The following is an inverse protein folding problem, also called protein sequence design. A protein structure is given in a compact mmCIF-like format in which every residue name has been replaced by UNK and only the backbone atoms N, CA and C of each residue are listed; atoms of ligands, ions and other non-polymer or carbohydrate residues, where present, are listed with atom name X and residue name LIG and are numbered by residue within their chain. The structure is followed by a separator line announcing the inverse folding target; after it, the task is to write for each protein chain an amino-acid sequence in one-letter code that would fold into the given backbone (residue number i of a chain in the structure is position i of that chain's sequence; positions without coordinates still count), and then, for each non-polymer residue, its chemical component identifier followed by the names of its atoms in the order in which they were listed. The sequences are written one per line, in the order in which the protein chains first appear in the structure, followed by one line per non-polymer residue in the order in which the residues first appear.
data_IF_863216297726
#
_entry.id   IF_863216297726
#
_cell.length_a   1.000
_cell.length_b   1.000
_cell.length_c   1.000
_cell.angle_alpha   90.00
_cell.angle_beta   90.00
_cell.angle_gamma   90.00
#
_symmetry.space_group_name_H-M   'P 1'
#
loop_
_entity.id
_entity.type
_entity.pdbx_description
1 polymer ?
#
# COMPACT_ATOMS: atom_id res chain seq x y z
N UNK A 1 10.30 44.72 28.34
CA UNK A 1 10.88 44.50 27.52
C UNK A 1 12.07 43.36 27.24
N UNK A 2 12.75 43.38 28.69
CA UNK A 2 13.55 42.86 29.16
C UNK A 2 13.79 41.47 29.72
N UNK A 3 12.26 41.27 30.03
CA UNK A 3 11.80 40.05 30.98
C UNK A 3 10.81 38.80 30.77
N UNK A 4 10.99 39.17 29.24
CA UNK A 4 10.31 38.29 28.29
C UNK A 4 10.83 37.27 27.58
N UNK A 5 12.51 37.81 27.45
CA UNK A 5 13.58 37.12 26.57
C UNK A 5 13.95 35.74 27.75
N UNK A 6 13.80 36.33 28.96
CA UNK A 6 14.06 35.15 30.02
C UNK A 6 13.14 33.82 29.93
N UNK A 7 12.25 34.07 29.38
CA UNK A 7 11.55 32.67 29.04
C UNK A 7 11.57 31.92 27.58
N UNK A 8 12.95 32.07 27.23
CA UNK A 8 13.16 31.64 26.43
C UNK A 8 14.35 30.31 26.85
N UNK A 9 14.43 30.28 27.88
CA UNK A 9 15.94 29.73 28.85
C UNK A 9 15.24 28.42 29.11
N UNK A 10 14.03 28.06 29.28
CA UNK A 10 13.25 26.45 29.63
C UNK A 10 12.58 25.77 28.57
N UNK A 11 13.53 25.43 27.30
CA UNK A 11 12.96 23.99 26.96
C UNK A 11 14.15 23.46 25.94
N UNK A 12 14.52 22.19 25.81
CA UNK A 12 15.33 22.47 25.10
C UNK A 12 14.89 21.38 23.69
N UNK A 13 13.29 21.47 23.65
CA UNK A 13 12.62 20.68 23.07
C UNK A 13 11.78 21.75 22.42
N UNK A 14 11.96 23.17 22.20
CA UNK A 14 11.31 23.84 21.39
C UNK A 14 12.08 23.90 19.93
N UNK A 15 13.38 23.50 19.92
CA UNK A 15 14.36 23.07 18.78
C UNK A 15 14.07 22.33 17.97
N UNK A 16 13.02 21.32 18.73
CA UNK A 16 12.88 19.84 18.06
C UNK A 16 11.28 19.27 17.30
N UNK A 17 10.59 20.94 17.67
CA UNK A 17 9.36 20.90 16.39
C UNK A 17 9.01 21.47 15.46
N UNK A 18 10.14 22.00 14.84
CA UNK A 18 10.19 22.03 13.28
C UNK A 18 10.10 20.87 12.35
N UNK A 19 9.19 21.53 11.58
CA UNK A 19 9.35 19.85 9.99
C UNK A 19 10.74 19.72 9.33
N UNK A 20 12.03 19.94 10.21
CA UNK A 20 12.85 19.98 9.15
C UNK A 20 13.79 18.32 9.69
N UNK A 21 13.28 18.06 10.98
CA UNK A 21 14.45 17.07 11.55
C UNK A 21 14.83 15.82 10.77
N UNK A 22 13.92 15.18 9.77
CA UNK A 22 14.10 14.31 9.20
C UNK A 22 14.78 14.84 7.63
N UNK A 23 15.44 15.97 7.25
CA UNK A 23 15.82 16.24 6.13
C UNK A 23 17.59 16.55 6.71
N UNK A 24 17.44 16.87 8.17
CA UNK A 24 19.08 16.98 8.76
C UNK A 24 19.54 15.74 8.94
N UNK A 25 19.18 15.07 9.64
CA UNK A 25 19.33 13.36 9.23
C UNK A 25 19.99 12.69 8.36
N UNK A 26 19.05 13.10 7.46
CA UNK A 26 19.81 12.14 5.78
C UNK A 26 21.16 12.96 5.39
N UNK A 27 21.07 14.43 6.27
CA UNK A 27 22.24 15.36 5.29
C UNK A 27 23.45 15.64 5.79
N UNK A 28 23.37 14.88 7.05
CA UNK A 28 24.42 15.14 8.45
C UNK A 28 25.71 15.65 8.23
N UNK A 29 26.17 14.66 6.84
CA UNK A 29 27.77 14.52 6.43
C UNK A 29 28.29 15.70 5.83
N UNK A 30 26.48 16.32 5.02
CA UNK A 30 26.97 17.20 4.02
C UNK A 30 26.68 19.05 4.40
N UNK A 31 25.79 18.74 5.74
CA UNK A 31 25.44 19.96 6.24
C UNK A 31 26.67 20.37 7.51
N UNK A 32 28.19 20.47 7.48
CA UNK A 32 28.94 20.89 7.90
C UNK A 32 29.36 22.47 7.63
N UNK A 33 29.10 22.52 6.19
CA UNK A 33 29.57 24.04 5.37
C UNK A 33 28.49 25.39 5.31
N UNK A 34 27.45 24.92 5.22
CA UNK A 34 26.37 26.05 4.58
C UNK A 34 25.42 26.98 5.52
N UNK A 35 24.87 26.28 6.77
CA UNK A 35 23.68 26.65 7.10
C UNK A 35 24.29 26.93 9.12
N UNK A 36 25.80 27.28 9.25
CA UNK A 36 25.96 27.47 10.60
C UNK A 36 25.69 28.74 11.25
N UNK A 37 25.30 29.86 10.38
CA UNK A 37 25.08 31.00 10.32
C UNK A 37 23.71 31.52 10.59
N UNK A 38 22.60 30.99 10.29
CA UNK A 38 21.05 30.83 10.11
C UNK A 38 19.80 30.79 11.55
N UNK A 39 20.65 29.04 11.91
CA UNK A 39 19.77 28.56 13.05
C UNK A 39 20.10 28.70 14.39
N UNK A 40 19.60 29.28 15.59
CA UNK A 40 20.35 28.93 16.61
C UNK A 40 20.08 27.48 17.58
N UNK A 41 19.29 26.91 16.74
CA UNK A 41 19.00 25.14 17.48
C UNK A 41 20.32 24.43 16.95
N UNK A 42 21.09 24.48 15.98
CA UNK A 42 21.58 24.09 14.85
C UNK A 42 22.79 23.03 16.03
N UNK A 43 23.30 23.29 16.92
CA UNK A 43 23.60 22.47 18.01
C UNK A 43 23.13 21.26 18.81
N UNK A 44 21.70 21.61 19.09
CA UNK A 44 21.04 20.73 19.53
C UNK A 44 20.43 19.55 18.76
N UNK A 45 20.42 20.38 17.37
CA UNK A 45 20.04 19.09 16.12
C UNK A 45 21.08 18.37 15.73
N UNK A 46 22.43 18.70 15.85
CA UNK A 46 23.41 18.24 15.32
C UNK A 46 24.05 17.59 15.86
N UNK A 47 24.07 17.49 17.78
CA UNK A 47 24.15 16.85 18.60
C UNK A 47 23.24 14.99 18.76
N UNK A 48 21.62 15.49 18.55
CA UNK A 48 20.90 14.84 18.33
C UNK A 48 21.22 13.91 17.11
N UNK A 49 20.67 14.36 15.76
CA UNK A 49 21.30 13.50 14.62
C UNK A 49 22.66 12.59 14.75
N UNK A 50 24.10 13.03 15.49
CA UNK A 50 24.86 12.80 15.69
C UNK A 50 24.42 10.99 16.55
N UNK A 51 23.53 11.11 17.71
CA UNK A 51 23.25 10.09 18.70
C UNK A 51 22.18 9.08 18.00
N UNK A 52 21.49 9.66 17.27
CA UNK A 52 20.76 8.97 16.42
C UNK A 52 21.08 8.28 15.09
N UNK A 53 22.25 8.80 14.11
CA UNK A 53 22.71 7.83 13.44
C UNK A 53 23.90 6.92 13.84
N UNK A 54 24.26 6.83 15.34
CA UNK A 54 25.18 6.10 16.33
C UNK A 54 24.36 5.21 16.66
N UNK A 55 22.94 5.20 17.18
CA UNK A 55 22.12 4.12 17.66
C UNK A 55 21.63 3.28 16.13
N UNK A 56 21.02 4.29 15.09
CA UNK A 56 21.01 3.68 14.04
C UNK A 56 21.92 2.49 13.96
N UNK A 57 23.19 3.15 13.04
CA UNK A 57 24.49 2.60 13.19
C UNK A 57 25.09 1.10 13.73
N UNK A 58 24.85 1.29 15.29
CA UNK A 58 24.39 0.24 16.48
C UNK A 58 23.95 -1.13 16.07
N UNK A 59 22.28 -0.52 16.00
CA UNK A 59 21.34 -1.30 15.63
C UNK A 59 21.77 -2.35 14.22
N UNK A 60 22.28 -1.81 13.35
CA UNK A 60 23.09 -2.32 12.27
C UNK A 60 23.58 -3.41 12.64
N UNK A 61 24.85 -2.65 13.24
CA UNK A 61 25.74 -3.60 13.67
C UNK A 61 25.10 -4.81 14.51
N UNK A 62 24.88 -4.47 15.03
CA UNK A 62 24.19 -5.77 16.45
C UNK A 62 23.08 -6.66 15.43
N UNK A 63 22.55 -6.04 14.14
CA UNK A 63 21.81 -7.43 13.30
C UNK A 63 22.85 -7.96 12.50
N UNK A 64 23.61 -7.31 12.25
CA UNK A 64 25.03 -7.88 11.62
C UNK A 64 25.84 -8.84 12.59
N UNK A 65 26.16 -8.74 13.61
CA UNK A 65 26.58 -9.67 14.34
C UNK A 65 25.41 -10.84 14.64
N UNK A 66 24.82 -10.89 14.74
CA UNK A 66 23.41 -12.26 14.79
C UNK A 66 23.71 -12.94 13.84
N UNK A 67 24.14 -12.31 12.60
CA UNK A 67 24.08 -12.96 11.32
C UNK A 67 25.43 -13.40 10.83
N UNK A 68 26.61 -12.80 11.44
CA UNK A 68 27.79 -13.23 11.17
C UNK A 68 28.51 -14.36 12.35
N UNK A 69 27.77 -15.09 12.13
CA UNK A 69 28.42 -16.26 12.75
C UNK A 69 28.42 -17.40 11.99
N UNK A 70 28.21 -17.24 10.84
CA UNK A 70 28.23 -18.27 9.67
C UNK A 70 28.69 -18.01 9.05
N UNK A 71 30.14 -17.37 8.53
CA UNK A 71 30.73 -17.54 7.42
C UNK A 71 32.42 -16.78 7.25
N UNK A 72 33.03 -16.94 8.62
CA UNK A 72 34.95 -16.64 7.65
C UNK A 72 34.98 -17.83 6.80
N UNK A 73 35.79 -17.35 5.87
CA UNK A 73 36.68 -17.13 4.90
C UNK A 73 36.40 -17.10 3.35
N UNK A 74 37.28 -16.47 2.95
CA UNK A 74 37.66 -16.01 1.40
C UNK A 74 37.17 -14.81 1.12
N UNK A 75 37.84 -13.63 0.36
CA UNK A 75 38.10 -12.52 -0.69
C UNK A 75 39.02 -13.18 -1.34
N UNK A 76 38.27 -13.12 -2.56
CA UNK A 76 39.41 -12.18 -3.56
C UNK A 76 39.29 -11.04 -4.60
N UNK A 77 39.60 -10.32 -4.73
CA UNK A 77 39.31 -9.03 -5.21
C UNK A 77 39.07 -8.86 -6.65
N UNK A 78 38.29 -8.07 -7.25
CA UNK A 78 37.39 -7.58 -8.60
C UNK A 78 38.06 -8.02 -9.62
N UNK A 79 37.29 -8.84 -10.97
CA UNK A 79 37.74 -8.15 -12.32
C UNK A 79 35.76 -8.20 -12.73
N UNK A 80 35.52 -7.34 -13.41
CA UNK A 80 34.53 -6.53 -14.14
C UNK A 80 33.70 -7.81 -15.00
N UNK A 81 33.06 -8.33 -14.33
CA UNK A 81 31.51 -8.85 -15.10
C UNK A 81 31.06 -9.49 -14.31
N UNK A 82 29.94 -9.15 -13.14
CA UNK A 82 28.91 -10.13 -12.67
C UNK A 82 27.72 -10.87 -13.71
N UNK A 83 27.98 -11.74 -13.90
CA UNK A 83 26.71 -12.61 -14.68
C UNK A 83 25.55 -12.44 -13.77
N UNK A 84 24.75 -11.38 -14.45
CA UNK A 84 23.71 -10.68 -13.88
C UNK A 84 23.01 -12.36 -13.58
N UNK A 85 23.14 -13.12 -12.05
CA UNK A 85 22.18 -14.36 -11.42
C UNK A 85 20.65 -13.52 -11.91
N UNK A 86 19.72 -14.50 -12.56
CA UNK A 86 18.39 -13.68 -12.55
C UNK A 86 17.79 -13.50 -11.70
N UNK A 87 17.43 -12.27 -11.43
CA UNK A 87 16.93 -11.79 -10.24
C UNK A 87 15.45 -12.40 -10.17
N UNK A 88 15.34 -13.61 -9.77
CA UNK A 88 13.96 -13.81 -9.37
C UNK A 88 12.59 -12.90 -8.79
N UNK A 89 12.58 -11.79 -9.62
CA UNK A 89 11.22 -10.68 -9.03
C UNK A 89 10.01 -11.69 -9.00
N UNK A 90 9.76 -11.24 -8.16
CA UNK A 90 8.01 -11.94 -7.68
C UNK A 90 7.21 -10.98 -7.48
N UNK A 91 6.87 -10.65 -8.91
CA UNK A 91 5.42 -9.40 -8.73
C UNK A 91 4.47 -9.10 -10.03
N UNK A 92 3.55 -8.49 -9.57
CA UNK A 92 2.64 -8.35 -10.21
C UNK A 92 1.78 -7.14 -9.91
N UNK A 93 1.24 -6.72 -11.33
CA UNK A 93 0.56 -5.45 -11.50
C UNK A 93 -0.46 -5.76 -12.16
N UNK A 94 -1.66 -5.67 -11.95
CA UNK A 94 -3.08 -6.22 -12.96
C UNK A 94 -3.78 -5.20 -12.87
N UNK A 95 -4.53 -4.55 -14.22
CA UNK A 95 -5.34 -3.71 -14.47
C UNK A 95 -6.74 -4.02 -14.83
N UNK A 96 -7.50 -2.92 -14.31
CA UNK A 96 -8.98 -3.13 -15.09
C UNK A 96 -8.99 -3.54 -16.69
N UNK A 97 -9.95 -4.07 -16.89
CA UNK A 97 -10.25 -4.82 -18.45
C UNK A 97 -11.69 -4.44 -18.97
N UNK A 98 -12.01 -2.87 -19.34
CA UNK A 98 -13.38 -2.42 -19.47
C UNK A 98 -14.04 -2.61 -20.61
N UNK A 99 -13.07 -3.64 -21.14
CA UNK A 99 -13.68 -4.58 -22.72
C UNK A 99 -14.18 -5.64 -21.96
N UNK A 100 -13.59 -6.27 -20.88
CA UNK A 100 -14.67 -7.60 -20.24
C UNK A 100 -15.57 -7.27 -19.43
N UNK A 101 -16.56 -7.24 -20.17
CA UNK A 101 -17.94 -7.01 -19.05
C UNK A 101 -17.28 -7.99 -18.07
N UNK A 102 -17.48 -7.88 -16.69
CA UNK A 102 -17.75 -9.14 -16.08
C UNK A 102 -18.66 -9.70 -16.42
N UNK A 103 -18.39 -10.87 -16.34
CA UNK A 103 -19.28 -12.20 -16.46
C UNK A 103 -19.26 -12.50 -15.32
N UNK A 104 -20.58 -11.97 -14.41
CA UNK A 104 -21.21 -12.05 -13.63
C UNK A 104 -22.07 -13.22 -13.50
N UNK A 105 -20.39 -14.21 -12.44
CA UNK A 105 -20.75 -15.70 -12.32
C UNK A 105 -22.17 -15.53 -11.39
N UNK A 106 -23.98 -15.70 -12.00
CA UNK A 106 -24.82 -15.47 -11.18
C UNK A 106 -24.60 -16.71 -9.78
N UNK A 107 -25.36 -15.92 -8.95
CA UNK A 107 -25.75 -16.30 -7.50
C UNK A 107 -25.59 -17.79 -7.82
N UNK A 108 -24.63 -18.44 -7.58
CA UNK A 108 -24.10 -19.75 -7.01
C UNK A 108 -23.85 -19.44 -5.49
N UNK A 109 -23.94 -19.08 -4.28
CA UNK A 109 -23.79 -19.42 -2.81
C UNK A 109 -23.11 -20.50 -2.68
N UNK A 110 -21.33 -20.58 -3.01
CA UNK A 110 -20.51 -21.86 -2.92
C UNK A 110 -19.83 -20.51 -1.91
N UNK A 111 -19.59 -21.22 -0.50
CA UNK A 111 -19.23 -20.53 0.53
C UNK A 111 -17.49 -20.35 0.24
N UNK A 112 -17.08 -20.80 -0.67
CA UNK A 112 -15.65 -19.98 -1.23
C UNK A 112 -15.79 -18.62 -1.41
N UNK A 113 -16.88 -17.96 -1.35
CA UNK A 113 -17.01 -16.23 -2.63
C UNK A 113 -16.55 -15.30 -1.64
N UNK A 114 -16.35 -15.61 -0.13
CA UNK A 114 -16.16 -14.48 0.78
C UNK A 114 -17.73 -13.51 0.62
N UNK A 115 -17.42 -11.94 1.46
CA UNK A 115 -18.38 -11.06 1.51
C UNK A 115 -17.96 -10.19 0.03
N UNK A 116 -19.19 -9.69 -1.06
CA UNK A 116 -19.09 -8.92 -1.84
C UNK A 116 -18.76 -9.95 -3.40
N UNK A 117 -18.82 -9.40 -4.14
CA UNK A 117 -18.61 -10.00 -5.76
C UNK A 117 -17.05 -9.65 -6.32
N UNK A 118 -16.85 -11.08 -6.04
CA UNK A 118 -15.01 -11.24 -6.68
C UNK A 118 -15.06 -10.27 -8.15
N UNK A 119 -13.78 -9.87 -8.43
CA UNK A 119 -13.58 -9.02 -9.39
C UNK A 119 -12.76 -10.37 -10.16
N UNK A 120 -12.97 -10.74 -11.40
CA UNK A 120 -12.29 -11.98 -11.78
C UNK A 120 -12.04 -11.39 -13.19
N UNK A 121 -12.38 -10.18 -14.04
CA UNK A 121 -11.89 -9.74 -15.45
C UNK A 121 -10.77 -8.62 -15.23
N UNK A 122 -9.37 -8.94 -14.47
CA UNK A 122 -8.35 -8.33 -14.44
C UNK A 122 -7.44 -8.51 -15.87
N UNK A 123 -6.63 -7.76 -16.03
CA UNK A 123 -5.77 -7.38 -17.29
C UNK A 123 -4.54 -7.68 -16.96
N UNK A 124 -4.18 -8.88 -17.72
CA UNK A 124 -2.65 -9.14 -17.02
C UNK A 124 -0.97 -9.65 -18.64
N UNK A 125 -2.17 -9.08 -19.31
CA UNK A 125 -0.90 -9.35 -20.40
C UNK A 125 -0.05 -8.21 -20.47
N UNK A 126 1.27 -8.58 -20.87
CA UNK A 126 2.61 -7.82 -20.66
C UNK A 126 2.68 -6.43 -21.47
N UNK A 127 1.51 -5.86 -22.70
CA UNK A 127 1.61 -5.23 -23.10
C UNK A 127 0.29 -4.10 -22.26
N UNK A 128 1.37 -2.98 -22.07
CA UNK A 128 0.93 -1.62 -21.31
C UNK A 128 1.26 -1.54 -20.01
N UNK A 129 -0.04 -1.01 -19.09
CA UNK A 129 0.17 -0.92 -17.52
C UNK A 129 0.15 -2.35 -16.50
N UNK A 130 0.03 -3.28 -17.50
CA UNK A 130 -0.05 -4.59 -16.07
C UNK A 130 1.44 -5.88 -16.67
N UNK A 131 1.58 -6.56 -15.45
CA UNK A 131 2.74 -7.24 -15.58
C UNK A 131 2.19 -8.38 -14.85
N UNK A 132 3.17 -9.92 -14.89
CA UNK A 132 3.36 -10.73 -14.12
C UNK A 132 4.94 -11.09 -14.45
N UNK A 133 5.41 -10.92 -12.87
CA UNK A 133 7.15 -11.55 -12.96
C UNK A 133 6.44 -12.75 -11.60
N UNK A 134 7.12 -13.81 -12.22
CA UNK A 134 7.22 -15.34 -11.63
C UNK A 134 5.57 -15.37 -10.41
N UNK A 135 4.18 -14.64 -11.01
CA UNK A 135 3.17 -15.03 -10.71
C UNK A 135 2.02 -15.27 -11.75
N UNK A 136 1.42 -16.27 -11.09
CA UNK A 136 0.37 -16.89 -12.10
C UNK A 136 -0.96 -16.01 -11.72
N UNK A 137 -1.65 -15.55 -12.86
CA UNK A 137 -3.16 -15.44 -12.72
C UNK A 137 -3.90 -16.61 -12.96
N UNK A 138 -5.12 -17.09 -11.91
CA UNK A 138 -6.22 -17.74 -12.35
C UNK A 138 -7.68 -17.63 -11.56
N UNK A 139 -9.08 -17.31 -12.46
CA UNK A 139 -9.81 -16.77 -12.42
C UNK A 139 -9.95 -15.00 -11.42
N UNK A 140 -9.08 -14.66 -11.78
CA UNK A 140 -8.98 -13.36 -11.22
C UNK A 140 -8.27 -13.31 -9.65
N UNK A 141 -7.40 -14.33 -9.64
CA UNK A 141 -6.80 -14.75 -8.18
C UNK A 141 -5.41 -14.85 -8.56
N UNK A 142 -4.25 -14.35 -7.95
CA UNK A 142 -2.83 -14.58 -8.15
C UNK A 142 -2.77 -15.25 -7.16
N UNK A 143 -2.24 -16.66 -7.62
CA UNK A 143 -0.82 -17.29 -7.17
C UNK A 143 0.13 -17.24 -6.52
N UNK A 144 0.37 -17.37 -5.49
CA UNK A 144 1.67 -17.06 -4.86
C UNK A 144 2.38 -18.09 -5.26
N UNK A 145 4.01 -17.96 -5.75
CA UNK A 145 4.87 -19.06 -6.54
C UNK A 145 5.79 -19.71 -4.77
N UNK A 146 6.30 -18.88 -4.13
CA UNK A 146 6.96 -18.67 -3.17
C UNK A 146 6.30 -18.54 -1.78
N UNK A 147 6.61 -19.06 -0.78
CA UNK A 147 6.36 -18.97 0.59
C UNK A 147 7.30 -17.88 1.08
N UNK A 148 6.25 -16.49 1.35
CA UNK A 148 6.96 -15.23 2.14
C UNK A 148 6.25 -14.05 2.17
N UNK A 149 6.73 -13.08 2.78
CA UNK A 149 5.91 -11.73 2.93
C UNK A 149 6.05 -10.88 1.73
N UNK A 150 4.29 -10.88 1.44
CA UNK A 150 4.00 -9.97 0.52
C UNK A 150 3.14 -8.66 0.71
N UNK A 151 3.86 -7.78 0.07
CA UNK A 151 3.25 -6.46 0.32
C UNK A 151 2.19 -6.79 -0.94
N UNK A 152 0.78 -6.71 -0.35
CA UNK A 152 -0.38 -6.79 -1.49
C UNK A 152 -1.06 -5.29 -1.42
N UNK A 153 -1.75 -4.66 -2.35
CA UNK A 153 -2.01 -3.63 -2.40
C UNK A 153 -3.30 -3.53 -4.08
N UNK A 154 -4.34 -2.87 -3.66
CA UNK A 154 -5.35 -2.52 -4.72
C UNK A 154 -6.16 -1.63 -4.46
N UNK A 155 -6.58 -0.99 -5.90
CA UNK A 155 -7.28 0.20 -5.95
C UNK A 155 -8.61 0.08 -6.87
N UNK A 156 -9.73 0.53 -6.03
CA UNK A 156 -10.83 0.31 -6.72
C UNK A 156 -11.31 1.94 -7.19
N UNK A 157 -11.95 1.96 -8.00
CA UNK A 157 -12.79 3.21 -8.55
C UNK A 157 -14.24 2.74 -8.40
N UNK A 158 -14.95 3.40 -7.46
CA UNK A 158 -16.65 3.40 -8.13
C UNK A 158 -16.83 4.69 -8.62
N UNK A 159 -17.70 4.50 -9.16
CA UNK A 159 -18.15 5.43 -10.32
C UNK A 159 -19.76 5.47 -10.76
N UNK A 160 -20.38 6.27 -10.49
CA UNK A 160 -21.81 6.29 -10.49
C UNK A 160 -22.09 7.98 -10.94
N UNK A 161 -23.28 7.60 -11.40
CA UNK A 161 -24.38 8.39 -11.44
C UNK A 161 -25.86 8.46 -10.32
N UNK A 162 -26.24 9.48 -9.96
CA UNK A 162 -27.62 9.06 -8.92
C UNK A 162 -29.17 8.89 -10.14
N UNK A 163 -29.58 8.04 -10.21
CA UNK A 163 -31.40 8.42 -10.69
C UNK A 163 -31.59 9.33 -10.28
N UNK A 164 -32.43 10.35 -10.64
CA UNK A 164 -33.49 11.11 -10.26
C UNK A 164 -34.39 10.92 -9.85
N UNK A 165 -34.90 9.50 -10.52
CA UNK A 165 -36.43 9.37 -10.22
C UNK A 165 -36.83 7.92 -9.58
N UNK A 166 -35.86 7.66 -8.35
CA UNK A 166 -36.36 6.75 -7.61
C UNK A 166 -36.87 7.29 -6.14
N UNK A 167 -37.55 8.63 -5.67
CA UNK A 167 -37.91 8.70 -4.83
C UNK A 167 -39.28 9.79 -5.20
N UNK A 168 -39.96 9.01 -5.45
CA UNK A 168 -41.29 10.01 -5.60
C UNK A 168 -42.14 9.88 -4.31
N UNK A 169 -41.70 10.03 -2.59
CA UNK A 169 -42.39 9.52 -1.69
C UNK A 169 -41.96 11.09 -0.67
N UNK A 170 -42.93 11.97 -0.49
CA UNK A 170 -43.46 12.94 0.67
C UNK A 170 -42.50 13.09 1.93
N UNK A 171 -41.59 12.02 2.19
CA UNK A 171 -41.15 12.27 3.33
C UNK A 171 -39.66 11.54 3.79
N UNK A 172 -38.83 11.68 2.45
CA UNK A 172 -37.55 11.14 2.91
C UNK A 172 -36.57 12.59 2.47
N UNK A 173 -35.78 13.31 3.45
CA UNK A 173 -34.92 14.30 2.66
C UNK A 173 -33.07 13.91 2.71
N UNK A 174 -33.43 12.94 3.24
CA UNK A 174 -31.90 11.81 2.65
C UNK A 174 -32.20 10.86 1.89
N UNK A 175 -31.19 10.43 1.01
CA UNK A 175 -30.84 9.57 0.32
C UNK A 175 -30.80 8.25 0.86
N UNK A 176 -30.83 6.74 0.57
CA UNK A 176 -29.76 5.68 1.08
C UNK A 176 -28.22 5.83 0.76
N UNK A 177 -27.20 5.97 1.38
CA UNK A 177 -26.04 6.11 1.27
C UNK A 177 -25.97 4.54 0.79
N UNK A 178 -24.50 4.68 -0.36
CA UNK A 178 -24.34 3.26 -0.98
C UNK A 178 -22.95 3.27 -0.05
N UNK A 179 -22.99 2.15 0.53
CA UNK A 179 -21.62 1.05 1.07
C UNK A 179 -20.94 0.89 0.05
N UNK A 180 -19.44 1.69 -0.08
CA UNK A 180 -18.49 1.22 -0.96
C UNK A 180 -17.25 0.38 -0.28
N UNK A 181 -17.32 -0.85 -0.64
CA UNK A 181 -16.45 -1.54 0.32
C UNK A 181 -15.68 -2.32 -0.19
N UNK A 182 -14.40 -2.44 -0.49
CA UNK A 182 -13.13 -3.69 -1.18
C UNK A 182 -12.60 -4.43 -0.54
N UNK A 183 -12.98 -5.84 -0.16
CA UNK A 183 -11.95 -6.91 0.33
C UNK A 183 -10.71 -7.05 -0.40
N UNK A 184 -9.95 -7.47 0.18
CA UNK A 184 -8.39 -8.66 -0.19
C UNK A 184 -8.84 -9.81 0.94
N UNK A 185 -9.05 -10.72 -0.22
CA UNK A 185 -9.10 -11.79 0.53
C UNK A 185 -7.68 -13.11 -0.16
N UNK A 186 -7.68 -14.20 0.94
CA UNK A 186 -6.33 -15.08 0.86
C UNK A 186 -7.22 -16.33 1.01
N UNK A 187 -7.33 -17.48 -0.36
CA UNK A 187 -7.47 -18.59 -0.33
C UNK A 187 -6.47 -19.80 0.10
N UNK A 188 -6.60 -20.41 0.88
CA UNK A 188 -5.41 -21.57 1.05
C UNK A 188 -6.11 -22.89 1.33
N UNK A 189 -5.39 -23.98 2.10
CA UNK A 189 -5.90 -25.57 2.45
C UNK A 189 -7.33 -25.14 3.38
N UNK A 190 -7.76 -24.44 4.19
CA UNK A 190 -8.67 -23.71 4.72
C UNK A 190 -10.17 -23.69 3.87
N UNK A 191 -11.32 -24.38 4.13
CA UNK A 191 -12.34 -24.48 3.57
C UNK A 191 -12.88 -23.11 3.13
N UNK A 192 -12.85 -22.21 3.64
CA UNK A 192 -13.76 -20.68 3.69
C UNK A 192 -11.99 -19.50 3.30
N UNK A 193 -12.59 -18.33 2.56
CA UNK A 193 -11.92 -17.94 2.24
C UNK A 193 -11.11 -16.47 3.58
N UNK A 194 -9.82 -16.36 3.53
CA UNK A 194 -9.89 -15.38 4.84
C UNK A 194 -9.49 -14.20 4.70
N UNK A 195 -10.15 -13.36 5.27
CA UNK A 195 -10.17 -11.45 4.75
C UNK A 195 -9.20 -11.17 5.44
N UNK A 196 -7.87 -10.56 4.55
CA UNK A 196 -6.74 -9.96 4.79
C UNK A 196 -7.03 -8.63 5.65
N UNK A 197 -8.06 -7.94 4.37
CA UNK A 197 -8.18 -6.59 4.51
C UNK A 197 -9.11 -6.21 3.99
N UNK A 198 -9.87 -4.76 4.55
CA UNK A 198 -11.17 -4.37 4.33
C UNK A 198 -11.21 -2.51 3.98
N UNK A 199 -11.26 -2.14 3.45
CA UNK A 199 -11.49 -0.76 3.24
C UNK A 199 -12.95 -0.16 2.68
N UNK A 200 -13.25 0.47 3.70
CA UNK A 200 -14.84 0.77 2.95
C UNK A 200 -15.05 2.76 3.01
N UNK A 201 -15.88 3.22 2.41
CA UNK A 201 -16.51 4.96 2.30
C UNK A 201 -18.17 4.31 2.17
N UNK A 202 -19.06 5.42 2.16
CA UNK A 202 -20.35 5.85 2.31
C UNK A 202 -20.29 6.64 1.67
N UNK A 203 -21.16 7.06 0.67
CA UNK A 203 -22.04 7.66 -0.43
C UNK A 203 -22.28 8.86 0.39
N UNK A 204 -22.42 9.82 -0.33
CA UNK A 204 -23.34 11.23 0.24
C UNK A 204 -24.22 10.77 0.61
N UNK A 205 -24.82 11.69 1.37
CA UNK A 205 -26.39 11.35 1.95
C UNK A 205 -27.02 12.71 1.39
N UNK A 206 -26.64 13.33 0.85
CA UNK A 206 -27.56 14.61 0.24
C UNK A 206 -27.91 14.21 -0.89
N UNK A 207 -29.41 14.79 -0.99
CA UNK A 207 -30.20 14.18 -2.31
C UNK A 207 -29.85 15.13 -3.99
N UNK A 208 -28.89 16.18 -3.40
CA UNK A 208 -28.62 17.07 -4.37
C UNK A 208 -27.01 16.57 -5.05
N UNK A 209 -26.51 15.37 -4.48
CA UNK A 209 -25.26 14.99 -5.33
C UNK A 209 -26.21 13.75 -6.41
N UNK A 210 -25.65 14.39 -7.47
CA UNK A 210 -26.05 14.32 -8.88
C UNK A 210 -25.04 12.74 -8.72
N UNK A 211 -23.77 12.40 -8.73
CA UNK A 211 -23.03 11.61 -8.67
C UNK A 211 -22.03 11.13 -7.92
N UNK A 212 -21.11 10.02 -7.59
CA UNK A 212 -20.31 9.41 -6.48
C UNK A 212 -19.26 9.19 -7.73
N UNK A 213 -17.90 10.20 -7.27
CA UNK A 213 -16.89 9.28 -7.19
C UNK A 213 -15.78 9.10 -6.36
N UNK A 214 -15.28 7.62 -5.94
CA UNK A 214 -15.04 7.21 -4.66
C UNK A 214 -13.70 6.22 -5.43
N UNK A 215 -12.15 6.13 -5.16
CA UNK A 215 -11.55 5.94 -5.31
C UNK A 215 -11.16 5.19 -3.94
N UNK A 216 -10.87 3.97 -3.55
CA UNK A 216 -10.80 3.48 -2.70
C UNK A 216 -8.80 2.46 -2.48
N UNK A 217 -8.00 3.09 -2.23
CA UNK A 217 -6.94 2.33 -2.16
C UNK A 217 -6.40 1.45 -0.42
N UNK A 218 -5.95 0.21 -0.93
CA UNK A 218 -5.30 0.16 0.39
C UNK A 218 -4.20 -0.82 0.02
N UNK A 219 -3.45 -1.25 0.82
CA UNK A 219 -2.78 -2.46 1.17
C UNK A 219 -1.70 -2.67 2.45
N UNK A 220 -1.34 -3.89 2.34
CA UNK A 220 -0.51 -4.41 3.71
C UNK A 220 0.10 -5.42 3.47
N UNK A 221 1.24 -6.06 5.01
CA UNK A 221 1.89 -7.25 4.54
C UNK A 221 1.02 -8.15 5.05
N UNK A 222 1.63 -9.31 3.94
CA UNK A 222 0.84 -10.83 4.68
C UNK A 222 2.36 -11.56 4.16
N UNK A 223 1.82 -12.67 5.40
CA UNK A 223 2.86 -13.73 5.21
C UNK A 223 2.19 -15.28 4.36
N UNK A 224 2.06 -15.64 3.16
CA UNK A 224 1.55 -16.31 2.26
C UNK A 224 2.45 -17.26 2.01
N UNK A 225 1.40 -18.63 1.59
CA UNK A 225 2.50 -19.94 1.25
C UNK A 225 2.35 -20.08 0.10
N UNK A 226 3.61 -20.83 -0.71
CA UNK A 226 3.08 -21.37 -1.99
C UNK A 226 1.98 -22.14 -2.29
N UNK A 227 1.22 -21.47 -3.73
CA UNK A 227 -0.07 -22.00 -3.88
C UNK A 227 -1.23 -21.41 -2.44
N UNK A 228 -0.94 -20.20 -1.93
CA UNK A 228 -2.01 -19.60 -1.71
C UNK A 228 -2.78 -18.62 -3.02
N UNK A 229 -4.06 -18.28 -2.78
CA UNK A 229 -4.65 -17.27 -3.97
C UNK A 229 -4.97 -16.62 -3.46
N UNK A 230 -4.46 -15.28 -4.14
CA UNK A 230 -5.33 -13.83 -3.43
C UNK A 230 -6.04 -12.89 -4.45
N UNK A 231 -7.49 -12.84 -3.98
CA UNK A 231 -8.43 -11.58 -4.90
C UNK A 231 -8.54 -10.98 -4.05
N UNK A 232 -9.76 -10.04 -4.88
CA UNK A 232 -9.67 -8.91 -4.49
C UNK A 232 -11.62 -8.81 -4.82
N UNK A 233 -12.55 -8.68 -4.02
CA UNK A 233 -13.91 -8.37 -3.85
C UNK A 233 -14.59 -6.92 -3.44
N UNK A 234 -15.85 -6.84 -3.84
CA UNK A 234 -16.51 -5.72 -3.91
C UNK A 234 -17.95 -5.67 -3.59
N UNK A 235 -18.79 -4.78 -2.78
CA UNK A 235 -20.00 -4.83 -2.65
C UNK A 235 -20.56 -4.56 -3.70
N UNK A 236 -20.78 -3.30 -3.93
CA UNK A 236 -21.13 -2.53 -5.66
C UNK A 236 -20.46 -3.09 -6.66
N UNK A 237 -20.51 -3.76 -7.20
CA UNK A 237 -19.51 -4.53 -8.54
C UNK A 237 -20.02 -3.66 -9.93
N UNK A 238 -21.50 -2.99 -9.82
CA UNK A 238 -22.12 -2.59 -10.66
C UNK A 238 -21.57 -0.99 -11.27
N UNK A 239 -21.30 -0.63 -9.97
CA UNK A 239 -20.59 1.07 -9.87
C UNK A 239 -18.96 0.91 -10.35
N UNK A 240 -18.40 -0.32 -10.12
CA UNK A 240 -16.87 -0.26 -10.44
C UNK A 240 -16.36 0.06 -11.73
N UNK A 241 -15.61 1.16 -11.98
CA UNK A 241 -14.96 1.38 -13.22
C UNK A 241 -13.48 0.94 -13.49
N UNK A 242 -13.49 -0.13 -14.75
CA UNK A 242 -12.64 -1.09 -14.59
C UNK A 242 -11.47 -0.27 -16.15
N UNK A 243 -11.78 0.75 -15.90
CA UNK A 243 -10.06 1.86 -17.04
C UNK A 243 -8.88 1.23 -16.22
N UNK A 244 -7.92 1.02 -16.89
CA UNK A 244 -7.07 0.32 -16.01
C UNK A 244 -6.18 1.13 -15.01
N UNK A 245 -6.19 2.70 -15.23
CA UNK A 245 -5.67 3.82 -14.77
C UNK A 245 -6.55 3.58 -13.11
N UNK A 246 -7.91 3.45 -13.39
CA UNK A 246 -8.68 3.64 -12.10
C UNK A 246 -8.83 2.35 -11.22
N UNK A 247 -8.71 1.11 -11.51
CA UNK A 247 -9.22 -0.06 -10.63
C UNK A 247 -7.83 -0.97 -11.55
N UNK A 248 -6.75 -1.33 -10.04
CA UNK A 248 -6.21 -1.91 -9.78
C UNK A 248 -5.49 -3.66 -9.19
N UNK A 249 -4.62 -4.11 -9.24
CA UNK A 249 -4.49 -5.02 -8.23
C UNK A 249 -2.70 -5.78 -8.26
N UNK A 250 -2.19 -5.85 -7.12
CA UNK A 250 -0.81 -6.03 -7.27
C UNK A 250 -0.28 -6.67 -6.23
N UNK A 251 0.55 -7.49 -6.22
CA UNK A 251 1.71 -7.62 -5.06
C UNK A 251 3.26 -7.74 -5.23
N UNK A 252 4.12 -7.81 -4.19
CA UNK A 252 5.38 -8.22 -4.83
C UNK A 252 5.74 -8.92 -3.46
N UNK A 253 6.96 -9.49 -3.45
CA UNK A 253 7.38 -10.46 -2.45
C UNK A 253 8.61 -9.35 -1.46
N UNK A 254 8.96 -9.26 -0.50
CA UNK A 254 9.87 -8.28 0.17
C UNK A 254 10.97 -9.08 0.77
#
# INVERSE_FOLDING_TARGET
LLQLWDMYSENSVACLTGEELGDFIQNLDVIESEDRAADPCWQVKWHLGKLIKKMMSRSFEENLSAVNADRALTLPRMDGQQPQRPVHRIAAHLTGNSNRRSSLSAHNSSPRRGTGHKISNWESSRKGHSFLYNVELRNGELVVPQTGYYYIYSQIYFRFRENENEDSGLLAQIRNPKQLVQYVYKLTDYPEPILLMKSARTSCWSKKAEYGLYSIYQGGVFQLKRNDRIFVSVSNSDIVDMDKEASFFGAFMI
#
